data_IF_478821261870
#
_entry.id   IF_478821261870
#
_cell.length_a   1.000
_cell.length_b   1.000
_cell.length_c   1.000
_cell.angle_alpha   90.00
_cell.angle_beta   90.00
_cell.angle_gamma   90.00
#
_symmetry.space_group_name_H-M   'P 1'
#
loop_
_entity.id
_entity.type
_entity.pdbx_description
1 polymer ?
#
# COMPACT_ATOMS: atom_id res chain seq x y z
N UNK A 1 -22.93 29.95 -22.46
CA UNK A 1 -23.16 28.21 -22.56
C UNK A 1 -22.20 27.49 -21.87
N UNK A 2 -22.44 26.92 -21.10
CA UNK A 2 -22.01 26.02 -19.97
C UNK A 2 -21.87 24.94 -20.63
N UNK A 3 -20.17 24.30 -21.06
CA UNK A 3 -19.82 23.28 -21.81
C UNK A 3 -20.23 21.64 -20.87
N UNK A 4 -21.06 20.99 -21.07
CA UNK A 4 -21.59 20.07 -20.60
C UNK A 4 -20.80 18.54 -21.28
N UNK A 5 -20.07 18.54 -19.86
CA UNK A 5 -19.37 17.22 -19.47
C UNK A 5 -20.03 15.66 -19.85
N UNK A 6 -20.89 15.84 -20.12
CA UNK A 6 -21.77 14.47 -20.17
C UNK A 6 -20.67 13.17 -20.53
N UNK A 7 -19.53 13.40 -21.34
CA UNK A 7 -19.14 12.65 -21.70
C UNK A 7 -17.69 11.84 -20.06
N UNK A 8 -17.60 12.45 -19.18
CA UNK A 8 -17.01 12.95 -17.86
C UNK A 8 -17.73 12.32 -16.69
N UNK A 9 -17.42 10.59 -16.73
CA UNK A 9 -18.22 10.09 -14.84
C UNK A 9 -16.87 9.73 -14.13
N UNK A 10 -17.51 9.80 -12.48
CA UNK A 10 -16.82 9.57 -11.84
C UNK A 10 -16.28 8.05 -11.63
N UNK A 11 -14.64 8.21 -11.80
CA UNK A 11 -14.53 6.76 -12.07
C UNK A 11 -15.33 5.62 -11.09
N UNK A 12 -15.74 5.59 -9.96
CA UNK A 12 -16.63 4.52 -9.17
C UNK A 12 -17.98 4.47 -10.10
N UNK A 13 -18.70 4.98 -11.41
CA UNK A 13 -19.28 4.78 -12.03
C UNK A 13 -19.05 4.30 -13.44
N UNK A 14 -17.82 4.45 -13.52
CA UNK A 14 -17.22 4.39 -15.20
C UNK A 14 -17.33 2.98 -14.86
N UNK A 15 -17.69 2.24 -16.46
CA UNK A 15 -17.77 0.75 -16.78
C UNK A 15 -16.45 0.50 -17.75
N UNK A 16 -15.63 1.58 -18.51
CA UNK A 16 -14.89 1.57 -19.21
C UNK A 16 -14.74 1.66 -20.75
N UNK A 17 -14.26 1.90 -21.18
CA UNK A 17 -14.06 1.47 -23.23
C UNK A 17 -14.44 0.44 -23.58
N UNK A 18 -14.55 0.39 -24.77
CA UNK A 18 -14.37 -0.64 -25.87
C UNK A 18 -13.45 -1.74 -25.26
N UNK A 19 -12.32 -1.77 -25.26
CA UNK A 19 -11.16 -2.48 -25.01
C UNK A 19 -10.61 -2.53 -23.47
N UNK A 20 -11.38 -1.72 -22.59
CA UNK A 20 -10.94 -1.61 -20.98
C UNK A 20 -11.83 -1.56 -20.19
N UNK A 21 -11.54 -2.02 -19.15
CA UNK A 21 -12.60 -2.30 -18.38
C UNK A 21 -12.07 -1.31 -16.49
N UNK A 22 -12.96 -0.87 -16.15
CA UNK A 22 -12.65 -0.49 -15.04
C UNK A 22 -13.25 -1.28 -13.76
N UNK A 23 -12.58 -1.44 -13.30
CA UNK A 23 -12.21 -2.36 -12.00
C UNK A 23 -12.57 -1.73 -10.41
N UNK A 24 -13.64 -2.04 -9.84
CA UNK A 24 -13.01 -1.37 -8.36
C UNK A 24 -12.94 -2.21 -7.09
N UNK A 25 -11.66 -2.23 -6.90
CA UNK A 25 -11.07 -2.95 -6.05
C UNK A 25 -11.72 -2.62 -4.54
N UNK A 26 -11.44 -1.21 -3.71
CA UNK A 26 -11.92 -0.82 -3.17
C UNK A 26 -12.99 0.11 -3.09
N UNK A 27 -13.76 0.22 -2.34
CA UNK A 27 -15.33 0.63 -2.31
C UNK A 27 -14.75 2.54 -2.18
N UNK A 28 -16.08 3.36 -2.51
CA UNK A 28 -15.92 4.63 -2.99
C UNK A 28 -16.03 5.35 -1.75
N UNK A 29 -15.87 5.14 -0.65
CA UNK A 29 -15.52 5.50 1.02
C UNK A 29 -14.13 4.79 1.93
N UNK A 30 -13.52 3.93 0.60
CA UNK A 30 -12.21 3.69 1.51
C UNK A 30 -10.90 4.03 0.53
N UNK A 31 -9.99 4.63 1.38
CA UNK A 31 -8.57 5.13 1.28
C UNK A 31 -7.94 3.83 0.90
N UNK A 32 -6.46 3.98 0.50
CA UNK A 32 -5.37 3.28 0.75
C UNK A 32 -4.88 3.51 1.67
N UNK A 33 -4.62 2.07 2.73
CA UNK A 33 -4.25 2.66 3.91
C UNK A 33 -2.42 2.28 3.85
N UNK A 34 -1.95 0.72 3.08
CA UNK A 34 -0.91 0.22 2.90
C UNK A 34 -0.91 -0.46 1.92
N UNK A 35 0.07 -0.09 0.72
CA UNK A 35 -0.23 -1.34 -0.62
C UNK A 35 1.53 -1.35 -0.86
N UNK A 36 1.73 -2.95 -1.03
CA UNK A 36 2.85 -3.06 -1.31
C UNK A 36 2.81 -4.16 -2.36
N UNK A 37 3.70 -4.50 -3.15
CA UNK A 37 4.18 -5.71 -4.12
C UNK A 37 5.02 -6.85 -3.57
N UNK A 38 4.83 -8.17 -3.57
CA UNK A 38 5.34 -9.15 -3.00
C UNK A 38 6.28 -9.66 -4.39
N UNK A 39 7.73 -9.39 -4.21
CA UNK A 39 8.42 -9.56 -5.81
C UNK A 39 8.42 -10.90 -6.26
N UNK A 40 8.36 -12.11 -5.06
CA UNK A 40 8.47 -13.35 -5.58
C UNK A 40 7.13 -14.12 -6.17
N UNK A 41 6.24 -13.98 -5.45
CA UNK A 41 4.83 -14.27 -5.81
C UNK A 41 4.30 -13.69 -7.07
N UNK A 42 4.51 -12.50 -6.85
CA UNK A 42 3.62 -11.43 -8.26
C UNK A 42 2.72 -10.98 -7.53
N UNK A 43 2.21 -10.62 -6.41
CA UNK A 43 1.40 -10.43 -5.67
C UNK A 43 0.94 -9.00 -5.20
N UNK A 44 -0.04 -7.99 -5.05
CA UNK A 44 -0.13 -7.12 -4.24
C UNK A 44 -1.17 -6.79 -3.31
N UNK A 45 -0.18 -6.74 -2.01
CA UNK A 45 -0.74 -6.72 -0.51
C UNK A 45 -1.32 -4.91 -0.44
N UNK A 46 -2.86 -5.48 -0.09
CA UNK A 46 -3.21 -3.72 -0.48
C UNK A 46 -4.49 -3.84 1.29
N UNK A 47 -4.25 -2.71 1.72
CA UNK A 47 -5.26 -2.37 3.25
C UNK A 47 -5.75 -1.30 2.71
N UNK A 48 -7.13 -1.70 2.84
CA UNK A 48 -8.47 -0.31 2.84
C UNK A 48 -8.50 0.11 3.91
N UNK A 49 -9.06 1.38 4.31
CA UNK A 49 -9.34 1.70 5.47
C UNK A 49 -10.73 2.68 5.23
N UNK A 50 -11.89 2.40 5.75
CA UNK A 50 -13.39 2.88 5.55
C UNK A 50 -13.22 3.99 6.40
N UNK A 51 -13.62 5.64 5.39
CA UNK A 51 -12.96 6.80 6.15
C UNK A 51 -14.66 7.28 6.86
N UNK A 52 -15.53 6.41 6.15
CA UNK A 52 -17.04 7.00 7.09
C UNK A 52 -17.51 6.65 8.22
N UNK A 53 -17.04 5.35 8.47
CA UNK A 53 -17.58 4.50 9.59
C UNK A 53 -16.48 4.88 11.06
N UNK A 54 -17.66 5.08 12.16
CA UNK A 54 -16.41 5.98 13.08
C UNK A 54 -15.60 4.59 13.79
N UNK A 55 -16.09 3.78 13.45
CA UNK A 55 -14.70 2.54 14.07
C UNK A 55 -13.24 2.27 13.20
N UNK A 56 -13.50 2.94 11.93
CA UNK A 56 -12.31 2.85 10.76
C UNK A 56 -12.00 1.22 10.76
N UNK A 57 -13.01 0.46 9.64
CA UNK A 57 -13.15 -0.69 8.87
C UNK A 57 -12.27 -0.86 8.06
N UNK A 58 -11.49 -1.30 8.37
CA UNK A 58 -9.91 -2.13 7.45
C UNK A 58 -10.78 -3.40 6.85
N UNK A 59 -10.13 -3.54 5.77
CA UNK A 59 -9.92 -4.73 4.64
C UNK A 59 -8.69 -4.50 4.01
N UNK A 60 -8.39 -6.21 4.40
CA UNK A 60 -6.73 -6.22 3.72
C UNK A 60 -7.02 -7.30 2.74
N UNK A 61 -6.72 -7.04 1.46
CA UNK A 61 -7.00 -7.79 -0.03
C UNK A 61 -5.47 -8.10 -0.47
N UNK A 62 -5.59 -9.43 -0.73
CA UNK A 62 -4.19 -9.74 -1.93
C UNK A 62 -5.10 -9.91 -3.15
N UNK A 63 -4.32 -9.14 -4.05
CA UNK A 63 -4.39 -9.04 -5.57
C UNK A 63 -3.16 -9.30 -6.73
N UNK A 64 -3.58 -9.87 -7.91
CA UNK A 64 -3.12 -10.12 -8.50
C UNK A 64 -2.59 -8.88 -9.84
N UNK A 65 -1.27 -8.56 -10.37
CA UNK A 65 -0.78 -7.90 -11.22
C UNK A 65 -1.82 -6.97 -12.09
N UNK A 66 -2.91 -7.59 -12.11
CA UNK A 66 -4.44 -7.58 -13.40
C UNK A 66 -5.17 -6.91 -12.14
N UNK A 67 -5.41 -6.89 -10.61
CA UNK A 67 -6.44 -5.85 -9.87
C UNK A 67 -7.20 -7.26 -9.65
N UNK A 68 -6.94 -8.78 -10.05
CA UNK A 68 -8.30 -9.81 -9.83
C UNK A 68 -7.90 -9.44 -8.15
N UNK A 69 -8.94 -9.62 -7.32
CA UNK A 69 -8.94 -10.02 -5.90
C UNK A 69 -8.54 -11.42 -5.66
N UNK A 70 -7.69 -12.10 -5.14
CA UNK A 70 -7.51 -13.74 -4.76
C UNK A 70 -7.87 -13.95 -3.49
N UNK A 71 -7.70 -13.08 -2.79
CA UNK A 71 -8.08 -13.79 -1.44
C UNK A 71 -8.07 -12.40 -0.33
N UNK A 72 -8.69 -12.59 0.46
CA UNK A 72 -8.73 -11.62 1.94
C UNK A 72 -7.86 -11.93 3.19
N UNK A 73 -7.40 -11.10 3.90
CA UNK A 73 -6.79 -11.71 4.45
C UNK A 73 -6.83 -11.03 6.22
N UNK A 74 -5.76 -11.11 7.34
CA UNK A 74 -5.90 -10.80 8.83
C UNK A 74 -5.34 -9.33 8.78
N UNK A 75 -5.79 -8.42 9.57
CA UNK A 75 -5.21 -7.27 10.13
C UNK A 75 -3.90 -7.31 10.63
N UNK A 76 -2.58 -7.73 10.07
CA UNK A 76 -1.37 -7.64 10.81
C UNK A 76 -0.71 -6.60 9.76
N UNK A 77 0.29 -5.65 10.42
CA UNK A 77 1.03 -5.18 9.70
C UNK A 77 2.19 -5.95 8.45
N UNK A 78 2.56 -6.02 7.50
CA UNK A 78 3.48 -6.57 6.51
C UNK A 78 4.90 -5.84 6.83
N UNK A 79 5.73 -6.77 7.11
CA UNK A 79 6.99 -6.66 7.51
C UNK A 79 7.54 -6.93 5.90
N UNK A 80 8.76 -6.06 5.73
CA UNK A 80 9.83 -6.42 4.67
C UNK A 80 9.89 -7.52 4.16
N UNK A 81 10.22 -8.53 4.83
CA UNK A 81 9.87 -10.09 3.96
C UNK A 81 8.85 -10.53 3.73
N UNK A 82 7.43 -10.23 3.97
CA UNK A 82 6.24 -10.65 3.72
C UNK A 82 5.50 -11.13 4.92
N UNK A 83 6.35 -11.09 6.20
CA UNK A 83 6.16 -11.85 7.31
C UNK A 83 4.63 -11.07 7.75
N UNK A 84 3.09 -11.46 7.80
CA UNK A 84 2.26 -10.90 8.70
C UNK A 84 2.74 -10.67 10.42
N UNK A 85 2.69 -9.69 10.47
CA UNK A 85 3.17 -9.05 11.95
C UNK A 85 2.63 -8.62 13.04
N UNK A 86 1.95 -9.32 13.67
CA UNK A 86 1.40 -8.44 15.52
C UNK A 86 2.57 -8.90 16.10
N UNK A 87 1.70 -7.90 17.67
CA UNK A 87 2.55 -7.68 19.05
C UNK A 87 2.74 -9.27 19.63
N UNK A 88 1.75 -10.11 19.50
CA UNK A 88 2.26 -11.37 20.26
C UNK A 88 2.06 -12.75 19.38
N UNK A 89 2.12 -12.72 17.91
CA UNK A 89 2.08 -13.74 17.05
C UNK A 89 2.06 -12.89 15.71
N UNK A 90 2.56 -14.01 14.78
CA UNK A 90 2.26 -13.35 13.38
C UNK A 90 2.14 -14.76 12.40
N UNK A 91 2.10 -14.46 11.57
CA UNK A 91 1.58 -15.18 9.96
C UNK A 91 1.91 -15.55 9.16
N UNK A 92 2.14 -16.17 8.20
CA UNK A 92 2.61 -16.11 7.16
C UNK A 92 1.70 -16.29 5.43
N UNK A 93 0.66 -15.61 5.72
CA UNK A 93 -0.78 -15.87 4.63
C UNK A 93 -0.36 -15.29 3.27
N UNK A 94 0.45 -13.92 3.50
CA UNK A 94 0.82 -13.64 2.35
C UNK A 94 2.19 -14.29 1.94
N UNK A 95 2.96 -14.59 2.23
CA UNK A 95 4.22 -15.49 1.36
C UNK A 95 3.08 -17.16 1.11
N UNK A 96 2.50 -17.62 2.21
CA UNK A 96 2.14 -19.25 1.26
C UNK A 96 0.57 -19.52 1.91
N UNK A 97 -0.15 -18.25 2.00
CA UNK A 97 -1.46 -18.40 2.65
C UNK A 97 -2.25 -18.78 3.51
N UNK A 98 -0.94 -19.79 4.65
CA UNK A 98 -1.36 -20.00 6.24
C UNK A 98 -1.56 -18.46 6.60
N UNK A 99 -2.85 -18.80 6.74
CA UNK A 99 -2.96 -17.91 7.63
C UNK A 99 -3.41 -17.92 9.72
N UNK A 100 -2.71 -19.35 9.98
CA UNK A 100 -2.64 -19.92 11.10
C UNK A 100 -1.51 -18.89 12.23
N UNK A 101 -1.99 -18.64 13.53
CA UNK A 101 -1.53 -17.64 14.37
C UNK A 101 0.03 -18.56 14.50
N UNK A 102 1.27 -17.87 14.29
CA UNK A 102 2.56 -18.55 15.09
C UNK A 102 2.77 -17.70 16.23
N UNK A 103 3.41 -18.31 17.10
CA UNK A 103 3.75 -18.04 18.48
C UNK A 103 4.97 -17.67 18.39
N UNK A 104 5.38 -16.09 18.79
CA UNK A 104 6.95 -16.21 18.97
C UNK A 104 7.62 -17.03 19.43
N UNK A 105 8.71 -17.54 19.64
CA UNK A 105 9.55 -18.16 20.86
C UNK A 105 10.25 -17.44 21.24
N UNK A 106 9.86 -17.62 22.71
CA UNK A 106 11.00 -16.63 23.94
C UNK A 106 12.07 -17.49 23.56
N UNK A 107 13.64 -17.11 23.80
CA UNK A 107 14.90 -17.36 24.00
C UNK A 107 15.53 -17.37 25.34
N UNK A 108 14.71 -16.86 26.36
CA UNK A 108 15.22 -16.78 27.33
C UNK A 108 14.72 -17.50 28.49
N UNK A 109 15.08 -18.27 29.56
CA UNK A 109 14.44 -18.58 30.75
C UNK A 109 14.10 -17.52 31.84
N UNK A 110 13.29 -17.89 32.44
CA UNK A 110 12.72 -16.83 33.72
C UNK A 110 14.05 -16.63 34.37
N UNK A 111 15.30 -17.08 34.80
CA UNK A 111 16.29 -16.45 35.63
C UNK A 111 17.32 -15.54 34.66
N UNK A 112 16.97 -15.60 33.34
CA UNK A 112 18.14 -14.93 31.96
C UNK A 112 17.00 -13.63 31.69
N UNK A 113 15.67 -13.89 31.97
CA UNK A 113 14.89 -12.36 31.92
C UNK A 113 14.97 -11.24 33.25
N UNK A 114 15.89 -11.96 33.96
CA UNK A 114 15.81 -11.07 35.12
C UNK A 114 17.67 -10.43 35.33
N UNK A 115 18.42 -11.02 34.49
CA UNK A 115 19.94 -11.12 34.55
C UNK A 115 20.40 -10.01 33.40
N UNK A 116 20.46 -8.79 33.49
CA UNK A 116 20.84 -8.14 32.13
C UNK A 116 21.94 -8.41 31.63
N UNK A 117 23.18 -8.84 31.96
CA UNK A 117 23.78 -9.86 31.68
C UNK A 117 23.84 -10.81 30.55
N UNK A 118 23.51 -11.82 31.61
CA UNK A 118 22.85 -13.13 30.06
C UNK A 118 22.03 -12.59 29.36
N UNK A 119 20.69 -11.81 29.89
CA UNK A 119 19.76 -11.44 28.39
C UNK A 119 20.55 -10.81 27.37
N UNK A 120 21.75 -9.72 27.45
CA UNK A 120 22.70 -8.90 26.57
C UNK A 120 23.15 -9.56 25.62
N UNK A 121 23.80 -11.29 26.57
CA UNK A 121 24.87 -12.20 25.87
C UNK A 121 23.89 -13.05 25.19
N UNK A 122 22.38 -13.41 25.33
CA UNK A 122 21.36 -14.47 24.70
C UNK A 122 20.83 -13.21 23.05
N UNK A 123 20.63 -11.83 23.46
CA UNK A 123 20.33 -10.82 22.74
C UNK A 123 20.97 -10.77 21.47
N UNK A 124 22.41 -10.34 21.76
CA UNK A 124 23.70 -10.50 20.90
C UNK A 124 23.78 -11.57 20.24
N UNK A 125 23.62 -12.75 20.60
CA UNK A 125 23.93 -14.08 19.86
C UNK A 125 23.10 -14.12 18.76
N UNK A 126 21.70 -13.41 18.61
CA UNK A 126 20.81 -14.00 18.00
C UNK A 126 20.40 -12.94 17.76
N UNK A 127 20.86 -11.31 17.73
CA UNK A 127 20.80 -10.12 16.66
C UNK A 127 21.92 -10.67 15.78
N UNK A 128 23.06 -11.26 16.18
CA UNK A 128 24.19 -11.77 15.25
C UNK A 128 23.45 -12.83 14.10
N UNK A 129 22.85 -13.68 14.57
CA UNK A 129 22.68 -14.89 13.72
C UNK A 129 20.80 -14.59 12.61
N UNK A 130 20.38 -13.16 13.15
CA UNK A 130 18.92 -13.16 12.94
C UNK A 130 19.00 -11.93 11.11
N UNK A 131 18.58 -13.04 10.16
CA UNK A 131 18.42 -13.10 9.02
C UNK A 131 17.80 -11.45 8.72
N UNK A 132 16.68 -11.32 9.44
CA UNK A 132 15.85 -10.17 9.65
C UNK A 132 15.57 -9.42 10.85
N UNK A 133 15.84 -8.33 11.65
CA UNK A 133 15.65 -7.63 13.10
C UNK A 133 14.24 -6.59 12.71
N UNK A 134 12.96 -6.93 12.96
CA UNK A 134 12.66 -5.53 13.42
C UNK A 134 11.95 -5.12 14.50
N UNK A 135 12.29 -4.32 15.33
CA UNK A 135 12.01 -3.31 16.13
C UNK A 135 10.79 -2.70 16.34
N UNK A 136 9.90 -2.72 17.48
CA UNK A 136 8.91 -2.32 17.74
C UNK A 136 8.51 -2.14 18.93
N UNK A 137 8.50 -1.15 19.73
CA UNK A 137 7.75 -0.44 21.13
C UNK A 137 9.20 -0.62 21.95
N UNK A 138 8.90 -1.84 22.41
CA UNK A 138 9.79 -2.38 23.61
C UNK A 138 9.81 -4.05 22.85
N UNK A 139 9.90 -4.20 22.20
CA UNK A 139 10.07 -5.34 21.76
C UNK A 139 11.47 -5.92 20.44
N UNK A 140 12.10 -6.68 20.32
CA UNK A 140 12.74 -7.28 18.91
C UNK A 140 12.09 -8.34 18.54
N UNK A 141 11.51 -8.47 17.07
CA UNK A 141 11.48 -9.59 16.65
C UNK A 141 12.28 -9.72 15.84
N UNK A 142 13.04 -11.06 15.99
CA UNK A 142 14.46 -11.68 15.21
C UNK A 142 13.72 -12.62 14.29
N UNK A 143 14.37 -12.98 13.18
CA UNK A 143 13.90 -14.15 12.25
C UNK A 143 15.83 -14.94 12.20
N UNK A 144 14.83 -16.05 12.57
CA UNK A 144 16.57 -16.94 12.61
C UNK A 144 16.15 -18.32 11.96
N UNK A 145 17.02 -18.63 11.13
CA UNK A 145 16.65 -20.04 10.04
C UNK A 145 14.78 -20.28 10.06
N UNK A 146 14.11 -19.40 9.78
CA UNK A 146 12.53 -19.12 9.52
C UNK A 146 12.01 -19.07 10.83
N UNK A 147 12.63 -19.31 11.94
CA UNK A 147 11.63 -19.22 12.69
C UNK A 147 11.86 -17.63 13.40
N UNK A 148 10.79 -17.25 13.80
CA UNK A 148 10.98 -15.60 14.97
C UNK A 148 10.89 -15.78 16.15
N UNK A 149 11.66 -15.35 16.42
CA UNK A 149 11.86 -14.99 18.56
C UNK A 149 11.46 -13.70 18.61
N UNK A 150 11.15 -13.22 20.25
CA UNK A 150 10.74 -12.07 20.79
C UNK A 150 11.79 -11.76 21.64
N UNK A 151 12.22 -10.79 21.58
CA UNK A 151 13.07 -10.22 22.95
C UNK A 151 12.55 -9.17 23.60
N UNK A 152 11.37 -9.33 24.62
CA UNK A 152 11.05 -8.28 25.29
C UNK A 152 12.18 -7.32 26.24
N UNK A 153 11.74 -6.22 26.20
CA UNK A 153 13.02 -5.09 26.99
C UNK A 153 12.01 -5.49 28.56
N UNK A 154 12.70 -6.00 29.41
CA UNK A 154 12.32 -5.83 31.13
C UNK A 154 12.70 -4.26 31.76
N UNK A 155 11.63 -3.31 31.85
CA UNK A 155 11.60 -2.17 32.17
C UNK A 155 12.50 -1.58 33.06
N UNK A 156 12.61 -3.09 33.86
CA UNK A 156 13.30 -2.86 35.48
C UNK A 156 14.75 -3.42 35.32
N UNK A 157 15.17 -4.02 34.58
CA UNK A 157 16.43 -4.05 34.15
C UNK A 157 16.69 -2.92 33.10
N UNK A 158 16.12 -2.57 32.43
CA UNK A 158 16.73 -1.49 31.56
C UNK A 158 16.16 -0.42 32.37
N UNK A 159 17.03 0.01 33.04
CA UNK A 159 16.89 1.96 33.88
C UNK A 159 17.72 2.67 33.10
N UNK A 160 17.73 3.85 32.73
CA UNK A 160 18.74 4.99 32.51
C UNK A 160 19.94 4.98 32.96
N UNK A 161 20.44 4.35 33.49
CA UNK A 161 21.33 3.89 34.07
C UNK A 161 22.08 2.05 34.11
N UNK A 162 21.26 1.72 33.72
CA UNK A 162 21.79 0.49 32.90
C UNK A 162 21.62 0.08 31.56
N UNK A 163 20.69 1.61 30.71
CA UNK A 163 20.46 1.02 29.53
C UNK A 163 21.04 2.01 29.10
N UNK A 164 21.84 2.14 28.56
CA UNK A 164 22.39 3.25 27.23
C UNK A 164 21.07 3.32 26.37
N UNK A 165 20.98 4.63 26.47
CA UNK A 165 19.66 4.99 25.32
C UNK A 165 19.98 5.01 23.97
N UNK A 166 21.26 4.54 23.97
CA UNK A 166 21.97 3.80 22.62
C UNK A 166 21.86 2.77 21.96
N UNK A 167 21.57 1.85 23.10
CA UNK A 167 21.35 0.60 22.53
C UNK A 167 20.79 0.33 21.49
N UNK A 168 19.59 1.04 21.04
CA UNK A 168 18.87 0.77 19.72
C UNK A 168 19.68 1.20 18.49
N UNK A 169 20.91 2.80 19.05
CA UNK A 169 22.09 2.69 17.49
C UNK A 169 22.80 1.61 17.52
N UNK A 170 22.99 0.93 18.50
CA UNK A 170 23.78 -0.34 18.84
C UNK A 170 23.24 -1.35 17.93
N UNK A 171 22.14 -1.60 17.70
CA UNK A 171 21.05 -3.09 17.14
C UNK A 171 20.23 -2.02 16.57
N UNK A 172 20.42 -1.65 15.52
CA UNK A 172 19.29 -0.96 14.38
C UNK A 172 18.62 -2.35 13.71
N UNK A 173 17.57 -2.04 13.50
CA UNK A 173 16.64 -3.31 12.65
C UNK A 173 17.58 -3.25 11.24
N UNK A 174 17.62 -4.40 11.09
CA UNK A 174 18.46 -4.80 9.75
C UNK A 174 17.57 -6.47 9.21
N UNK A 175 17.70 -6.11 7.35
CA UNK A 175 17.36 -7.17 6.73
C UNK A 175 18.47 -7.79 5.77
N UNK A 176 18.60 -8.67 5.61
CA UNK A 176 19.47 -9.96 4.36
C UNK A 176 18.76 -9.10 3.79
N UNK A 177 19.54 -8.76 2.26
CA UNK A 177 18.76 -8.01 0.54
C UNK A 177 18.16 -9.77 0.20
N UNK A 178 18.49 -10.97 0.47
CA UNK A 178 17.96 -12.13 0.18
C UNK A 178 16.23 -12.32 0.73
N UNK A 179 16.10 -11.64 2.06
CA UNK A 179 14.91 -11.90 3.02
C UNK A 179 13.89 -10.52 2.30
N UNK A 180 14.16 -9.35 1.48
CA UNK A 180 13.70 -8.49 1.21
C UNK A 180 12.38 -9.11 0.33
N UNK A 181 10.93 -8.60 0.50
CA UNK A 181 9.84 -9.31 -0.47
C UNK A 181 8.89 -8.52 -1.30
N UNK A 182 8.68 -7.44 0.14
CA UNK A 182 7.72 -6.29 -0.45
C UNK A 182 8.47 -5.19 -0.49
N UNK A 183 7.64 -4.88 -1.85
CA UNK A 183 8.46 -3.08 -2.11
C UNK A 183 7.34 -2.18 -2.67
N UNK A 184 7.65 -1.13 -2.38
CA UNK A 184 6.71 -0.09 -3.04
C UNK A 184 6.60 -0.14 -3.97
N UNK A 185 5.16 0.02 -4.66
CA UNK A 185 4.83 -0.13 -6.00
C UNK A 185 4.79 1.91 -6.58
N UNK A 186 5.67 2.33 -7.49
CA UNK A 186 5.59 3.87 -7.71
C UNK A 186 4.99 4.30 -7.69
N UNK A 187 4.55 5.03 -7.80
CA UNK A 187 3.96 6.76 -8.42
C UNK A 187 4.21 6.87 -9.48
N UNK A 188 3.32 6.60 -10.44
CA UNK A 188 3.54 7.69 -12.00
C UNK A 188 2.83 8.72 -12.01
N UNK A 189 1.82 9.35 -11.49
CA UNK A 189 1.18 10.55 -12.08
C UNK A 189 1.55 11.37 -12.82
N UNK A 190 2.53 12.10 -12.10
CA UNK A 190 3.39 12.63 -13.16
C UNK A 190 4.37 12.49 -14.26
N UNK A 191 4.68 11.38 -14.65
CA UNK A 191 5.50 10.58 -15.67
C UNK A 191 4.50 10.45 -16.53
N UNK A 192 3.11 10.14 -16.40
CA UNK A 192 1.80 10.22 -16.71
C UNK A 192 1.33 11.45 -18.04
N UNK A 193 1.38 12.69 -16.76
CA UNK A 193 1.61 13.74 -17.25
C UNK A 193 1.99 14.64 -18.14
N UNK A 194 3.65 14.08 -17.74
CA UNK A 194 4.46 14.49 -18.69
C UNK A 194 4.75 13.99 -20.73
N UNK A 195 4.38 12.62 -20.14
CA UNK A 195 4.55 12.13 -21.24
C UNK A 195 2.97 12.05 -22.35
N UNK A 196 2.00 12.37 -21.88
CA UNK A 196 0.42 12.73 -22.03
C UNK A 196 -0.33 11.63 -21.87
N UNK A 197 0.01 10.53 -21.72
CA UNK A 197 -0.84 9.32 -21.26
C UNK A 197 -2.09 9.77 -20.36
N UNK A 198 -1.74 10.40 -19.59
CA UNK A 198 -2.71 11.18 -18.50
C UNK A 198 -3.30 12.89 -18.99
N UNK A 199 -3.79 13.27 -19.28
CA UNK A 199 -3.86 14.59 -19.76
C UNK A 199 -5.18 15.58 -18.77
N UNK A 200 -4.80 16.81 -18.40
CA UNK A 200 -6.02 17.36 -17.98
C UNK A 200 -6.74 18.22 -19.34
N UNK A 201 -8.19 17.93 -19.35
CA UNK A 201 -8.35 18.25 -20.98
C UNK A 201 -8.98 19.54 -20.30
N UNK A 202 -9.55 19.32 -18.95
CA UNK A 202 -9.99 20.98 -18.27
C UNK A 202 -10.50 21.09 -16.98
N UNK A 203 -10.15 22.41 -16.05
CA UNK A 203 -10.99 22.65 -14.50
C UNK A 203 -11.66 23.34 -14.51
N UNK A 204 -13.21 22.66 -13.85
CA UNK A 204 -14.41 23.44 -14.09
C UNK A 204 -14.07 24.12 -12.76
N UNK A 205 -14.26 25.30 -11.87
CA UNK A 205 -13.99 26.09 -10.90
C UNK A 205 -15.59 25.87 -10.60
N UNK A 206 -16.16 24.95 -9.26
CA UNK A 206 -17.45 25.03 -8.81
C UNK A 206 -17.37 25.67 -7.65
N UNK A 207 -16.30 25.89 -6.75
CA UNK A 207 -16.70 26.62 -5.50
C UNK A 207 -15.03 27.50 -5.73
N UNK A 208 -15.32 28.57 -4.87
CA UNK A 208 -13.77 29.66 -4.89
C UNK A 208 -14.13 30.61 -3.72
N UNK A 209 -13.18 30.29 -2.52
CA UNK A 209 -13.10 31.01 -1.58
C UNK A 209 -12.22 31.98 -1.78
N UNK A 210 -12.59 33.43 -1.49
CA UNK A 210 -11.21 34.75 -1.52
C UNK A 210 -11.28 35.12 -0.05
N UNK A 211 -9.85 34.93 0.34
CA UNK A 211 -9.72 35.49 1.54
C UNK A 211 -9.78 37.34 1.24
N UNK A 212 -10.08 37.83 2.35
CA UNK A 212 -9.32 39.12 2.65
C UNK A 212 -8.40 39.71 3.20
N UNK A 213 -7.76 40.34 2.82
CA UNK A 213 -6.53 40.90 3.64
C UNK A 213 -4.98 41.59 2.58
N UNK A 214 -3.90 42.11 2.92
CA UNK A 214 -3.04 42.66 2.63
C UNK A 214 -2.65 41.57 1.50
N UNK A 215 -2.47 40.35 1.64
CA UNK A 215 -2.23 39.27 0.70
C UNK A 215 -3.74 38.05 0.65
N UNK A 216 -4.12 38.22 -0.65
CA UNK A 216 -5.30 37.35 -0.50
C UNK A 216 -4.95 36.06 -1.01
N UNK A 217 -5.43 35.14 -0.51
CA UNK A 217 -4.83 33.40 -1.19
C UNK A 217 -6.10 33.42 -1.56
N UNK A 218 -7.03 33.11 -2.51
CA UNK A 218 -7.85 32.53 -3.49
C UNK A 218 -7.93 31.30 -3.47
N UNK A 219 -8.54 30.19 -2.61
CA UNK A 219 -8.48 29.22 -3.41
C UNK A 219 -9.86 28.67 -3.73
N UNK A 220 -9.94 27.86 -4.88
CA UNK A 220 -10.67 27.29 -5.59
C UNK A 220 -10.73 25.83 -5.77
N UNK A 221 -12.28 25.03 -5.32
CA UNK A 221 -12.31 23.70 -6.23
C UNK A 221 -13.50 23.52 -7.40
N UNK A 222 -12.92 22.68 -7.79
CA UNK A 222 -13.62 22.16 -8.79
C UNK A 222 -13.60 20.85 -9.71
N UNK A 223 -14.40 20.50 -10.87
CA UNK A 223 -13.78 19.40 -11.35
C UNK A 223 -12.75 19.33 -12.28
N UNK A 224 -11.90 18.78 -12.03
CA UNK A 224 -10.45 17.98 -12.95
C UNK A 224 -11.51 17.12 -14.04
N UNK A 225 -11.11 17.25 -15.49
CA UNK A 225 -11.52 16.24 -16.77
C UNK A 225 -10.12 15.76 -17.10
N UNK A 226 -10.07 14.65 -17.06
CA UNK A 226 -8.55 13.55 -17.18
C UNK A 226 -9.23 12.98 -18.55
N UNK A 227 -8.50 12.41 -19.21
CA UNK A 227 -7.97 11.83 -20.22
C UNK A 227 -7.12 11.23 -20.14
N UNK A 228 -7.37 9.69 -19.90
CA UNK A 228 -6.18 8.62 -19.37
C UNK A 228 -5.97 8.04 -21.26
N UNK A 229 -5.31 7.90 -21.86
CA UNK A 229 -4.78 7.39 -23.48
C UNK A 229 -4.47 6.66 -23.15
N UNK A 230 -5.00 4.83 -23.25
CA UNK A 230 -4.85 3.94 -23.56
C UNK A 230 -4.08 3.18 -24.33
N UNK A 231 -3.68 1.90 -23.90
CA UNK A 231 -2.35 1.68 -25.13
C UNK A 231 -2.57 0.88 -26.39
N UNK A 232 -4.07 0.68 -26.36
CA UNK A 232 -4.98 -0.26 -27.64
C UNK A 232 -5.78 1.40 -28.47
N UNK A 233 -5.36 2.25 -27.75
CA UNK A 233 -5.98 3.37 -28.55
C UNK A 233 -7.01 3.74 -28.36
N UNK A 234 -7.80 3.27 -26.60
CA UNK A 234 -9.14 4.04 -26.36
C UNK A 234 -8.75 5.20 -25.49
N UNK A 235 -9.79 5.90 -24.92
CA UNK A 235 -9.38 7.09 -24.50
C UNK A 235 -10.01 6.99 -22.84
N UNK A 236 -10.02 6.94 -22.14
CA UNK A 236 -10.44 6.90 -20.71
C UNK A 236 -11.33 8.17 -20.22
N UNK A 237 -11.95 8.74 -20.60
CA UNK A 237 -12.79 10.35 -19.71
C UNK A 237 -13.68 10.34 -18.64
N UNK A 238 -12.61 10.52 -17.52
CA UNK A 238 -13.52 10.68 -16.11
C UNK A 238 -13.14 11.74 -15.36
N UNK A 239 -13.81 12.06 -14.72
CA UNK A 239 -13.74 13.40 -13.44
C UNK A 239 -13.35 13.26 -12.13
N UNK A 240 -12.73 14.09 -11.43
CA UNK A 240 -12.47 14.14 -9.96
C UNK A 240 -12.62 15.16 -9.62
N UNK A 241 -13.59 15.80 -8.80
CA UNK A 241 -14.05 16.86 -7.54
C UNK A 241 -12.43 17.47 -6.28
N UNK A 242 -12.23 18.13 -6.96
CA UNK A 242 -10.81 18.45 -6.18
C UNK A 242 -10.27 19.79 -5.64
N UNK A 243 -9.42 20.19 -4.64
CA UNK A 243 -8.72 21.76 -4.91
C UNK A 243 -7.81 22.00 -5.74
N UNK A 244 -7.95 23.42 -6.67
CA UNK A 244 -6.94 23.63 -7.59
C UNK A 244 -5.17 23.36 -6.89
N UNK A 245 -4.67 22.98 -7.88
CA UNK A 245 -3.36 23.03 -7.80
C UNK A 245 -2.57 21.86 -6.66
N UNK A 246 -3.10 20.59 -6.66
CA UNK A 246 -2.57 19.33 -6.22
C UNK A 246 -3.26 18.47 -7.19
N UNK A 247 -2.39 16.99 -7.45
CA UNK A 247 -3.30 15.84 -7.86
C UNK A 247 -4.24 15.46 -7.95
N UNK A 248 -5.23 16.27 -7.83
CA UNK A 248 -7.05 16.38 -7.92
C UNK A 248 -7.23 15.28 -6.32
N UNK A 249 -5.72 15.09 -5.26
CA UNK A 249 -6.12 14.05 -4.40
C UNK A 249 -6.19 12.73 -5.77
N UNK A 250 -5.57 12.17 -6.13
CA UNK A 250 -5.55 11.04 -6.84
C UNK A 250 -4.18 10.37 -7.10
N UNK A 251 -4.23 9.75 -6.59
CA UNK A 251 -2.40 8.71 -7.06
C UNK A 251 -2.66 7.49 -8.45
N UNK A 252 -1.84 7.46 -9.17
CA UNK A 252 -1.65 6.46 -10.37
C UNK A 252 -0.09 5.65 -9.92
N UNK A 253 -0.92 4.20 -9.96
CA UNK A 253 0.29 3.09 -9.70
C UNK A 253 0.40 2.56 -11.24
N UNK A 254 1.43 2.16 -11.78
CA UNK A 254 1.80 1.40 -12.58
C UNK A 254 2.48 -0.40 -12.50
N UNK A 255 2.93 -1.64 -12.19
CA UNK A 255 3.75 -2.24 -11.62
C UNK A 255 4.60 -2.74 -12.72
N UNK A 256 5.67 -2.56 -12.59
CA UNK A 256 6.75 -2.22 -14.04
C UNK A 256 6.78 -4.20 -14.33
N UNK A 257 7.30 -4.05 -15.82
CA UNK A 257 7.20 -5.30 -16.48
C UNK A 257 8.08 -6.15 -15.72
N UNK A 258 9.49 -5.73 -15.05
CA UNK A 258 10.43 -6.49 -14.23
C UNK A 258 10.22 -7.06 -13.37
N UNK A 259 8.80 -6.93 -12.56
CA UNK A 259 7.78 -7.18 -11.54
C UNK A 259 6.58 -7.76 -12.19
N UNK A 260 6.27 -8.02 -13.47
CA UNK A 260 5.38 -8.88 -13.83
C UNK A 260 4.48 -8.38 -14.09
N UNK A 261 4.20 -6.95 -14.11
CA UNK A 261 3.32 -5.76 -14.62
C UNK A 261 3.28 -5.77 -15.86
N UNK A 262 2.13 -4.82 -16.13
CA UNK A 262 2.23 -4.27 -17.59
C UNK A 262 1.92 -3.27 -17.48
N UNK A 263 2.39 -1.97 -19.11
CA UNK A 263 1.84 -0.77 -18.79
C UNK A 263 0.50 -0.65 -19.25
N UNK A 264 0.04 -1.79 -19.77
CA UNK A 264 -1.60 -1.38 -19.88
C UNK A 264 -2.51 -1.44 -18.68
N UNK A 265 -1.98 -2.13 -17.65
CA UNK A 265 -2.67 -1.47 -16.03
C UNK A 265 -1.91 -0.50 -15.45
N UNK A 266 -3.55 0.15 -15.18
CA UNK A 266 -3.27 1.64 -14.28
C UNK A 266 -3.90 0.74 -13.18
N UNK A 267 -3.48 1.47 -11.82
CA UNK A 267 -4.47 1.25 -10.70
C UNK A 267 -4.24 2.64 -10.22
N UNK A 268 -5.60 3.36 -9.63
CA UNK A 268 -5.88 4.39 -9.48
C UNK A 268 -6.88 4.76 -8.55
N UNK A 269 -5.62 5.46 -7.24
CA UNK A 269 -5.85 5.60 -5.65
C UNK A 269 -7.14 7.14 -5.89
N UNK A 270 -8.12 7.52 -5.13
CA UNK A 270 -8.67 8.21 -5.17
C UNK A 270 -8.89 8.76 -3.36
N UNK A 271 -8.24 10.00 -3.29
CA UNK A 271 -8.83 10.42 -1.87
C UNK A 271 -9.85 11.04 -1.62
N UNK A 272 -10.30 10.84 -0.84
CA UNK A 272 -11.63 12.15 -0.70
C UNK A 272 -11.77 13.40 0.01
N UNK A 273 -12.30 14.37 -0.13
CA UNK A 273 -12.04 15.49 0.35
C UNK A 273 -13.36 15.76 1.36
N UNK A 274 -12.98 16.24 2.84
CA UNK A 274 -13.78 16.10 4.12
C UNK A 274 -15.16 17.23 4.20
N UNK A 275 -14.53 18.22 3.20
CA UNK A 275 -15.33 19.51 3.07
C UNK A 275 -16.11 19.14 1.68
N UNK A 276 -16.32 17.94 1.12
CA UNK A 276 -17.06 18.04 0.01
C UNK A 276 -17.70 16.64 -0.38
N UNK A 277 -18.15 15.85 1.04
CA UNK A 277 -18.06 14.38 0.98
C UNK A 277 -18.63 13.76 -0.55
N UNK A 278 -19.83 14.58 -0.75
CA UNK A 278 -20.91 14.49 -1.86
C UNK A 278 -20.08 14.80 -3.28
N UNK A 279 -19.20 15.35 -2.99
CA UNK A 279 -18.48 15.29 -4.56
C UNK A 279 -17.19 14.74 -4.81
N UNK A 280 -16.79 14.37 -4.01
CA UNK A 280 -15.08 13.80 -3.84
C UNK A 280 -14.92 12.59 -3.13
N UNK A 281 -15.30 11.74 -3.64
CA UNK A 281 -15.30 10.24 -3.63
C UNK A 281 -14.06 10.00 -3.65
N UNK A 282 -13.87 8.43 -2.85
CA UNK A 282 -12.72 7.55 -2.55
C UNK A 282 -12.58 6.63 -3.47
N UNK A 283 -11.50 5.97 -3.20
CA UNK A 283 -11.54 3.94 -3.83
C UNK A 283 -10.33 4.11 -4.54
N UNK A 284 -10.36 2.57 -5.04
CA UNK A 284 -9.10 2.08 -5.80
C UNK A 284 -9.69 0.94 -6.65
N UNK A 285 -9.08 1.62 -7.89
CA UNK A 285 -9.65 1.18 -9.00
C UNK A 285 -8.02 0.53 -9.69
N UNK A 286 -8.60 -0.56 -10.76
CA UNK A 286 -7.98 -1.03 -12.11
C UNK A 286 -8.63 -0.66 -13.28
N UNK A 287 -7.55 -0.05 -13.92
CA UNK A 287 -7.61 0.45 -15.51
C UNK A 287 -7.19 -0.99 -16.27
N UNK A 288 -8.19 -1.89 -16.93
CA UNK A 288 -7.24 -3.00 -17.59
C UNK A 288 -7.63 -3.26 -18.83
N UNK A 289 -7.30 -3.98 -19.59
CA UNK A 289 -7.88 -4.74 -21.04
C UNK A 289 -8.54 -5.73 -20.65
N UNK A 290 -10.23 -5.65 -21.08
CA UNK A 290 -10.86 -6.67 -21.19
C UNK A 290 -10.22 -8.19 -21.44
N UNK A 291 -9.38 -7.90 -22.63
CA UNK A 291 -8.49 -9.12 -22.87
C UNK A 291 -7.10 -9.36 -21.88
N UNK A 292 -7.16 -9.01 -20.74
CA UNK A 292 -6.05 -9.48 -20.27
C UNK A 292 -5.09 -10.48 -20.35
N UNK A 293 -6.30 -11.73 -20.13
CA UNK A 293 -5.65 -13.11 -20.49
C UNK A 293 -4.86 -13.17 -21.41
N UNK A 294 -4.88 -12.73 -22.52
CA UNK A 294 -3.58 -12.97 -23.99
C UNK A 294 -2.66 -12.10 -23.90
N UNK A 295 -2.37 -11.07 -22.80
CA UNK A 295 -0.89 -10.32 -22.37
C UNK A 295 -0.19 -11.35 -22.40
N UNK A 296 1.09 -10.93 -22.83
CA UNK A 296 2.12 -11.76 -22.58
C UNK A 296 2.57 -11.86 -21.33
N UNK A 297 2.51 -11.13 -20.34
CA UNK A 297 2.39 -10.99 -18.58
C UNK A 297 1.69 -11.50 -17.80
N UNK A 298 0.28 -12.39 -18.53
CA UNK A 298 -0.84 -12.77 -18.21
C UNK A 298 -0.01 -14.23 -17.76
N UNK A 299 0.61 -14.90 -19.20
CA UNK A 299 1.23 -15.82 -19.32
C UNK A 299 2.12 -16.53 -18.60
N UNK A 300 3.29 -15.40 -18.49
CA UNK A 300 3.94 -15.19 -17.10
C UNK A 300 3.68 -15.62 -15.78
N UNK A 301 2.61 -14.96 -15.86
CA UNK A 301 2.41 -14.98 -14.29
C UNK A 301 1.29 -15.95 -13.97
N UNK A 302 0.86 -16.78 -15.23
CA UNK A 302 0.01 -17.76 -14.79
C UNK A 302 0.74 -19.37 -15.29
N UNK A 303 2.06 -19.24 -15.41
CA UNK A 303 2.98 -20.42 -15.56
C UNK A 303 3.73 -20.45 -14.01
N UNK A 304 3.93 -18.92 -13.14
CA UNK A 304 4.63 -18.88 -11.98
C UNK A 304 3.48 -19.63 -11.23
N UNK A 305 2.32 -19.20 -11.27
CA UNK A 305 1.01 -19.99 -10.02
C UNK A 305 1.21 -20.54 -10.33
N UNK A 306 1.03 -21.98 -11.22
CA UNK A 306 1.24 -23.58 -11.54
C UNK A 306 2.31 -24.34 -10.65
N UNK A 307 3.43 -23.30 -10.21
CA UNK A 307 4.40 -23.91 -9.81
C UNK A 307 4.46 -23.76 -8.17
N UNK A 308 4.03 -23.06 -7.59
CA UNK A 308 3.25 -22.60 -6.30
C UNK A 308 2.28 -23.61 -5.76
#
# INVERSE_FOLDING_TARGET
>A
MEKEYIEYQDLHQHKGSENYEVLKILESNTVVYEMFFEKKQYLVSLIGKNEKLQNFKYKRLKLDVFGNILDEGQLYETLTDGTMWHMDNYNNWLINGNDEEQNYIDPLTYSEKRDLKSWLIKFDELYNKASYVYESSWSYYMKVENNWYKFSYDKKLFTPETFDTKVYEKYPPKITPEEVRMVKIPEVFDNLLENKTLQLAEYVEMDKQKSSGLNPISFSSGYYMFELHLPQGDILKFRRYGAMGFNADMNIYQIPKELGGSDEVFFIEQLPRQTYPDKSFAGFYAIRPKNYKELPEYKSYSEKEKKN
#
